data_IF_951999847652
#
_entry.id   IF_951999847652
#
_cell.length_a   1.000
_cell.length_b   1.000
_cell.length_c   1.000
_cell.angle_alpha   90.00
_cell.angle_beta   90.00
_cell.angle_gamma   90.00
#
_symmetry.space_group_name_H-M   'P 1'
#
loop_
_entity.id
_entity.type
_entity.pdbx_description
1 polymer ?
#
# COMPACT_ATOMS: atom_id res chain seq x y z
N UNK A 1 8.23 -21.87 35.83
CA UNK A 1 8.34 -22.51 34.44
C UNK A 1 7.07 -22.37 33.55
N UNK A 2 6.65 -21.43 32.14
CA UNK A 2 5.92 -21.16 31.57
C UNK A 2 5.18 -22.34 31.05
N UNK A 3 3.89 -23.10 31.39
CA UNK A 3 3.64 -24.14 30.56
C UNK A 3 3.45 -24.09 29.27
N UNK A 4 4.24 -24.87 28.26
CA UNK A 4 4.66 -24.45 26.96
C UNK A 4 2.59 -24.48 26.09
N UNK A 5 2.25 -23.45 26.22
CA UNK A 5 0.92 -23.40 25.64
C UNK A 5 1.12 -23.29 23.74
N UNK A 6 0.58 -24.68 23.32
CA UNK A 6 1.10 -24.51 21.84
C UNK A 6 0.07 -23.70 21.34
N UNK A 7 0.88 -22.55 20.46
CA UNK A 7 0.18 -21.63 19.39
C UNK A 7 -0.92 -22.67 18.34
N UNK A 8 -1.81 -21.55 18.09
CA UNK A 8 -3.22 -21.71 17.72
C UNK A 8 -2.68 -22.61 16.00
N UNK A 9 -2.06 -22.62 15.89
CA UNK A 9 -1.07 -23.22 14.30
C UNK A 9 -0.94 -24.44 14.83
N UNK A 10 0.08 -24.69 15.51
CA UNK A 10 0.56 -26.33 16.17
C UNK A 10 -0.24 -27.24 16.38
N UNK A 11 -2.00 -26.81 17.34
CA UNK A 11 -3.01 -26.86 17.36
C UNK A 11 -3.53 -27.42 16.05
N UNK A 12 -3.35 -26.96 15.20
CA UNK A 12 -3.80 -27.06 13.57
C UNK A 12 -2.98 -28.37 13.34
N UNK A 13 -1.99 -28.30 13.15
CA UNK A 13 -0.80 -29.09 12.31
C UNK A 13 -1.15 -30.90 12.90
N UNK A 14 -1.39 -30.42 14.64
CA UNK A 14 -1.54 -32.00 15.52
C UNK A 14 -3.15 -32.45 15.08
N UNK A 15 -3.94 -31.55 14.38
CA UNK A 15 -5.33 -32.09 14.17
C UNK A 15 -5.64 -32.34 12.36
N UNK A 16 -4.53 -31.92 11.77
CA UNK A 16 -4.00 -32.38 10.81
C UNK A 16 -4.30 -33.89 10.13
N UNK A 17 -5.08 -33.91 8.76
CA UNK A 17 -4.28 -35.07 8.47
C UNK A 17 -2.96 -35.53 7.21
N UNK A 18 -2.79 -34.07 7.01
CA UNK A 18 -1.32 -33.99 6.27
C UNK A 18 -0.80 -32.87 6.83
N UNK A 19 0.37 -32.89 7.71
CA UNK A 19 1.01 -31.29 8.10
C UNK A 19 1.72 -30.62 6.70
N UNK A 20 1.88 -31.11 5.92
CA UNK A 20 2.80 -30.19 4.48
C UNK A 20 1.57 -30.16 3.55
N UNK A 21 0.59 -30.34 3.83
CA UNK A 21 -0.68 -29.64 2.95
C UNK A 21 -1.28 -28.57 4.14
N UNK A 22 -1.60 -28.19 5.24
CA UNK A 22 -2.04 -27.97 6.26
C UNK A 22 -0.96 -26.35 6.07
N UNK A 23 -0.04 -26.93 6.27
CA UNK A 23 1.51 -25.60 5.93
C UNK A 23 1.55 -24.79 4.26
N UNK A 24 1.08 -25.80 3.55
CA UNK A 24 1.21 -25.07 2.38
C UNK A 24 -0.36 -24.56 2.14
N UNK A 25 -1.19 -24.56 2.76
CA UNK A 25 -2.28 -23.85 2.55
C UNK A 25 -2.25 -22.66 3.29
N UNK A 26 -1.50 -22.52 4.53
CA UNK A 26 -0.97 -21.62 5.76
C UNK A 26 -0.20 -20.52 4.87
N UNK A 27 0.44 -21.00 3.67
CA UNK A 27 1.59 -20.23 2.74
C UNK A 27 0.64 -19.83 1.86
N UNK A 28 0.14 -20.41 1.11
CA UNK A 28 -0.54 -19.91 0.01
C UNK A 28 -1.78 -18.81 0.54
N UNK A 29 -2.53 -18.48 1.71
CA UNK A 29 -2.76 -17.78 2.44
C UNK A 29 -2.32 -16.56 3.26
N UNK A 30 -0.88 -17.26 3.24
CA UNK A 30 -0.25 -15.92 3.91
C UNK A 30 -0.01 -15.30 2.27
N UNK A 31 0.56 -15.48 1.38
CA UNK A 31 0.66 -14.79 -0.09
C UNK A 31 -0.57 -13.89 -0.70
N UNK A 32 -1.90 -14.40 -0.31
CA UNK A 32 -2.82 -13.75 -0.57
C UNK A 32 -3.37 -12.73 0.38
N UNK A 33 -2.76 -12.46 1.72
CA UNK A 33 -3.03 -11.74 2.96
C UNK A 33 -2.12 -10.64 3.02
N UNK A 34 -0.88 -11.05 1.77
CA UNK A 34 0.42 -9.91 1.80
C UNK A 34 -0.34 -8.49 1.28
N UNK A 35 -1.20 -8.63 0.47
CA UNK A 35 -1.74 -7.53 -0.46
C UNK A 35 -2.68 -6.44 1.01
N UNK A 36 -2.73 -6.90 2.22
CA UNK A 36 -3.45 -6.38 3.35
C UNK A 36 -4.66 -6.73 3.39
N UNK A 37 -6.27 -6.66 3.12
CA UNK A 37 -7.35 -7.51 3.50
C UNK A 37 -7.19 -8.66 2.70
N UNK A 38 -7.32 -9.50 3.13
CA UNK A 38 -7.97 -10.93 2.15
C UNK A 38 -9.80 -10.37 1.64
N UNK A 39 -9.97 -10.30 0.55
CA UNK A 39 -11.12 -10.21 0.18
C UNK A 39 -12.17 -11.23 -0.40
N UNK A 40 -13.21 -11.23 -0.26
CA UNK A 40 -14.15 -12.85 -0.41
C UNK A 40 -13.57 -13.24 -2.08
N UNK A 41 -13.15 -12.73 -2.99
CA UNK A 41 -12.36 -13.27 -4.12
C UNK A 41 -11.01 -14.21 -3.41
N UNK A 42 -10.45 -13.98 -2.68
CA UNK A 42 -9.57 -14.25 -2.31
C UNK A 42 -9.79 -15.62 -1.20
N UNK A 43 -10.86 -15.37 -0.64
CA UNK A 43 -11.29 -16.53 0.18
C UNK A 43 -11.95 -17.75 -0.42
N UNK A 44 -12.70 -17.07 -1.24
CA UNK A 44 -13.26 -18.36 -2.49
C UNK A 44 -12.44 -19.31 -3.20
N UNK A 45 -11.51 -18.50 -3.45
CA UNK A 45 -10.00 -18.64 -4.21
C UNK A 45 -9.15 -20.10 -3.04
N UNK A 46 -8.85 -19.68 -2.55
CA UNK A 46 -8.38 -20.79 -1.43
C UNK A 46 -8.89 -21.55 -1.15
N UNK A 47 -10.01 -21.36 -0.66
CA UNK A 47 -11.27 -22.39 -0.27
C UNK A 47 -11.35 -23.65 -1.61
N UNK A 48 -10.86 -22.82 -3.20
CA UNK A 48 -10.85 -23.86 -4.65
C UNK A 48 -9.79 -24.47 -4.32
N UNK A 49 -8.79 -23.97 -3.81
CA UNK A 49 -7.33 -24.62 -3.91
C UNK A 49 -7.49 -25.43 -2.74
N UNK A 50 -7.56 -25.57 -1.74
CA UNK A 50 -8.08 -26.72 -0.09
C UNK A 50 -8.53 -27.54 -0.77
N UNK A 51 -9.42 -27.88 -1.97
CA UNK A 51 -9.62 -29.33 -2.02
C UNK A 51 -8.65 -30.28 -2.45
N UNK A 52 -7.89 -29.61 -3.05
CA UNK A 52 -6.98 -30.57 -3.69
C UNK A 52 -5.78 -31.19 -2.57
N UNK A 53 -6.20 -30.41 -1.17
CA UNK A 53 -4.86 -30.61 -0.05
C UNK A 53 -5.58 -31.57 0.93
N UNK A 54 -5.08 -32.30 1.48
CA UNK A 54 -5.45 -33.47 2.59
C UNK A 54 -5.21 -32.87 3.89
N UNK A 55 -5.96 -31.39 4.30
CA UNK A 55 -5.75 -30.99 5.41
C UNK A 55 -6.75 -31.49 6.53
N UNK A 56 -7.78 -31.88 5.50
CA UNK A 56 -8.91 -32.12 6.84
C UNK A 56 -9.73 -31.59 8.37
N UNK A 57 -9.34 -30.24 7.99
CA UNK A 57 -9.80 -29.63 9.23
C UNK A 57 -10.57 -28.57 8.68
N UNK A 58 -10.99 -27.32 9.09
CA UNK A 58 -11.66 -25.99 8.82
C UNK A 58 -10.79 -25.10 8.20
N UNK A 59 -11.39 -24.31 7.44
CA UNK A 59 -10.04 -23.62 6.47
C UNK A 59 -10.14 -22.09 7.15
N UNK A 60 -10.87 -21.81 7.89
CA UNK A 60 -10.61 -20.20 8.77
C UNK A 60 -10.20 -19.96 9.71
N UNK A 61 -9.22 -21.56 10.82
CA UNK A 61 -8.49 -20.71 11.22
C UNK A 61 -6.94 -20.23 10.31
N UNK A 62 -7.12 -21.16 9.44
CA UNK A 62 -5.79 -20.97 8.29
C UNK A 62 -6.04 -19.15 7.73
N UNK A 63 -7.13 -18.91 7.60
CA UNK A 63 -7.33 -17.45 6.97
C UNK A 63 -7.05 -16.84 7.83
N UNK A 64 -7.92 -17.01 9.20
CA UNK A 64 -7.24 -15.82 10.61
C UNK A 64 -5.69 -15.97 10.55
N UNK A 65 -4.87 -16.98 10.76
CA UNK A 65 -3.63 -16.59 11.26
C UNK A 65 -2.66 -16.00 9.75
N UNK A 66 -3.10 -16.03 8.70
CA UNK A 66 -2.52 -15.66 7.81
C UNK A 66 -2.87 -14.14 7.91
N UNK A 67 -4.14 -13.84 7.83
CA UNK A 67 -4.81 -12.31 7.67
C UNK A 67 -3.94 -11.84 9.16
N UNK A 68 -3.33 -11.53 10.08
CA UNK A 68 -2.87 -11.56 11.61
C UNK A 68 -1.21 -11.62 10.62
N UNK A 69 -0.75 -11.88 9.80
CA UNK A 69 0.41 -12.21 9.27
C UNK A 69 1.41 -12.74 10.67
N UNK A 70 1.19 -13.88 11.52
CA UNK A 70 1.39 -14.22 12.24
C UNK A 70 3.11 -14.89 11.86
N UNK A 71 4.05 -14.53 12.12
CA UNK A 71 5.44 -14.66 11.70
C UNK A 71 5.85 -16.38 12.48
N UNK A 72 5.08 -16.43 13.50
CA UNK A 72 5.44 -17.81 13.71
C UNK A 72 4.94 -18.80 13.63
N UNK A 73 3.67 -18.69 13.08
CA UNK A 73 2.70 -19.41 12.52
C UNK A 73 3.40 -19.74 11.10
N UNK A 74 3.76 -18.97 10.08
CA UNK A 74 4.60 -18.75 9.11
C UNK A 74 5.88 -19.66 8.67
N UNK A 75 6.98 -19.33 10.02
CA UNK A 75 7.81 -20.16 10.42
C UNK A 75 7.72 -21.49 10.16
N UNK A 76 6.68 -21.63 11.13
CA UNK A 76 6.56 -23.23 11.65
C UNK A 76 6.09 -24.26 9.77
N UNK A 77 5.16 -23.49 9.35
CA UNK A 77 4.67 -24.11 8.33
C UNK A 77 5.73 -24.08 7.14
N UNK A 78 6.79 -23.00 7.25
CA UNK A 78 7.84 -23.27 6.07
C UNK A 78 8.83 -24.15 6.63
N UNK A 79 8.99 -24.69 7.94
CA UNK A 79 10.18 -25.62 8.38
C UNK A 79 9.10 -26.53 8.24
N UNK A 80 7.85 -27.24 7.83
CA UNK A 80 7.27 -28.28 7.84
C UNK A 80 7.25 -28.64 6.06
N UNK A 81 6.86 -27.51 5.72
CA UNK A 81 7.41 -27.05 4.30
C UNK A 81 8.69 -27.74 3.62
N UNK A 82 9.37 -27.08 4.35
CA UNK A 82 10.54 -28.04 3.92
C UNK A 82 11.24 -29.44 4.16
N UNK A 83 10.98 -29.59 5.24
CA UNK A 83 10.96 -31.16 5.83
C UNK A 83 10.43 -31.94 4.96
N UNK A 84 9.15 -31.79 4.13
CA UNK A 84 8.78 -32.69 3.63
C UNK A 84 8.47 -32.55 2.24
N UNK A 85 8.71 -31.32 1.67
CA UNK A 85 8.99 -31.10 0.40
C UNK A 85 9.83 -30.34 -0.48
N UNK A 86 10.91 -30.74 -1.07
CA UNK A 86 12.27 -29.53 -1.58
C UNK A 86 12.39 -30.12 -3.05
N UNK A 87 13.27 -29.32 -3.56
CA UNK A 87 13.53 -29.62 -4.82
C UNK A 87 12.43 -29.74 -5.58
N UNK A 88 12.23 -30.66 -6.58
CA UNK A 88 11.24 -31.27 -7.81
C UNK A 88 9.93 -31.00 -7.39
N UNK A 89 9.97 -31.95 -6.02
CA UNK A 89 8.72 -31.78 -5.28
C UNK A 89 8.08 -30.62 -4.72
N UNK A 90 8.75 -29.42 -5.05
CA UNK A 90 8.03 -28.54 -4.51
C UNK A 90 7.38 -27.72 -5.64
N UNK A 91 7.50 -28.29 -7.16
CA UNK A 91 7.16 -27.74 -8.26
C UNK A 91 5.37 -27.52 -8.25
N UNK A 92 4.89 -28.59 -7.95
CA UNK A 92 3.56 -28.17 -8.28
C UNK A 92 2.92 -27.14 -7.02
N UNK A 93 3.23 -26.93 -6.10
CA UNK A 93 3.03 -26.45 -4.97
C UNK A 93 4.08 -24.52 -5.43
N UNK A 94 4.91 -24.52 -5.95
CA UNK A 94 5.36 -23.48 -6.54
C UNK A 94 4.39 -22.84 -7.57
N UNK A 95 3.92 -23.45 -8.93
CA UNK A 95 2.83 -23.47 -9.66
C UNK A 95 1.33 -22.55 -8.84
N UNK A 96 1.25 -23.36 -8.17
CA UNK A 96 0.15 -22.71 -7.57
C UNK A 96 0.62 -21.65 -6.73
N UNK A 97 1.58 -21.42 -5.81
CA UNK A 97 1.39 -19.83 -5.06
C UNK A 97 2.31 -18.83 -6.33
N UNK A 98 2.86 -19.07 -7.70
CA UNK A 98 2.53 -18.25 -8.77
C UNK A 98 1.63 -17.90 -9.70
N UNK A 99 0.79 -18.87 -9.61
CA UNK A 99 -0.66 -18.49 -9.99
C UNK A 99 -1.61 -17.67 -9.16
N UNK A 100 -1.49 -18.03 -8.15
CA UNK A 100 -2.37 -16.81 -6.75
C UNK A 100 -1.55 -15.44 -7.32
N UNK A 101 -0.66 -15.50 -6.98
CA UNK A 101 0.56 -14.20 -6.93
C UNK A 101 0.11 -13.19 -8.21
N UNK A 102 -0.52 -14.09 -9.50
CA UNK A 102 -0.20 -13.41 -10.75
C UNK A 102 -1.55 -13.34 -11.37
N UNK A 103 -2.75 -13.63 -10.72
CA UNK A 103 -3.98 -13.48 -10.54
C UNK A 103 -4.92 -11.94 -11.13
N UNK A 104 -4.38 -11.30 -10.18
CA UNK A 104 -4.49 -9.85 -10.30
C UNK A 104 -3.72 -8.87 -11.42
N UNK A 105 -3.07 -9.76 -12.07
CA UNK A 105 -2.63 -8.77 -13.39
C UNK A 105 -1.34 -8.94 -12.95
N UNK A 106 -1.05 -7.59 -12.19
CA UNK A 106 -0.04 -6.61 -11.67
C UNK A 106 0.40 -7.39 -10.60
N UNK A 107 1.69 -8.16 -10.90
CA UNK A 107 2.34 -8.57 -9.54
C UNK A 107 3.23 -7.76 -8.72
N UNK A 108 2.83 -7.43 -7.62
CA UNK A 108 2.86 -6.77 -6.50
C UNK A 108 4.53 -6.83 -6.10
N UNK A 109 5.32 -5.89 -5.59
CA UNK A 109 6.31 -5.55 -4.82
C UNK A 109 6.86 -6.96 -3.83
N UNK A 110 5.47 -7.07 -3.02
CA UNK A 110 5.81 -8.09 -2.27
C UNK A 110 5.55 -9.69 -2.37
N UNK A 111 4.78 -9.70 -3.39
CA UNK A 111 4.83 -10.66 -4.05
C UNK A 111 6.00 -11.52 -4.55
N UNK A 112 6.83 -10.57 -5.28
CA UNK A 112 7.78 -10.91 -5.88
C UNK A 112 9.24 -11.52 -4.88
N UNK A 113 8.84 -10.51 -3.53
CA UNK A 113 9.72 -11.24 -2.43
C UNK A 113 9.32 -12.61 -1.60
N UNK A 114 7.99 -12.50 -1.72
CA UNK A 114 7.55 -13.55 -1.42
C UNK A 114 7.77 -15.25 -2.02
N UNK A 115 7.41 -14.30 -3.42
CA UNK A 115 7.99 -16.13 -4.58
C UNK A 115 9.27 -16.49 -4.55
N UNK A 116 10.18 -15.34 -4.50
CA UNK A 116 11.60 -15.49 -4.32
C UNK A 116 11.86 -16.30 -2.86
N UNK A 117 11.54 -15.79 -1.88
CA UNK A 117 11.86 -16.31 -0.48
C UNK A 117 11.32 -18.18 -0.66
N UNK A 118 9.92 -18.39 -0.85
CA UNK A 118 9.64 -19.40 -0.96
C UNK A 118 10.14 -20.32 -1.89
N UNK A 119 10.71 -20.09 -3.06
CA UNK A 119 11.40 -20.82 -4.10
C UNK A 119 12.85 -20.59 -3.34
N UNK A 120 13.29 -20.09 -2.68
CA UNK A 120 14.77 -20.35 -2.05
C UNK A 120 14.82 -21.29 -0.60
N UNK A 121 13.50 -20.94 -0.13
CA UNK A 121 13.25 -21.81 1.12
C UNK A 121 13.02 -23.48 0.76
N UNK A 122 12.95 -23.85 0.01
CA UNK A 122 12.22 -25.31 -0.82
C UNK A 122 13.07 -25.63 -1.78
N UNK A 123 14.18 -24.82 -1.23
CA UNK A 123 15.46 -25.53 -2.80
C UNK A 123 15.61 -25.26 -3.79
N UNK A 124 14.90 -24.76 -4.66
CA UNK A 124 14.47 -24.43 -5.76
C UNK A 124 15.26 -23.05 -6.48
N UNK A 125 16.52 -23.66 -7.57
CA UNK A 125 17.39 -22.49 -8.09
C UNK A 125 16.44 -21.29 -8.55
N UNK A 126 17.00 -19.96 -8.75
CA UNK A 126 16.62 -19.12 -9.40
C UNK A 126 16.24 -19.62 -11.07
N UNK A 127 16.79 -19.78 -11.40
CA UNK A 127 16.89 -20.43 -12.81
C UNK A 127 15.53 -21.20 -12.75
N UNK A 128 15.83 -22.33 -11.91
CA UNK A 128 14.14 -23.30 -12.43
C UNK A 128 13.18 -22.56 -11.76
N UNK A 129 13.15 -21.73 -10.95
CA UNK A 129 12.25 -20.80 -10.65
C UNK A 129 11.45 -19.93 -11.44
N UNK A 130 12.63 -19.35 -12.34
CA UNK A 130 12.75 -18.40 -13.33
C UNK A 130 11.43 -19.38 -15.03
N UNK A 131 12.08 -20.48 -14.71
CA UNK A 131 11.50 -21.09 -16.13
C UNK A 131 9.51 -21.31 -15.35
N UNK A 132 9.67 -21.66 -14.11
CA UNK A 132 8.40 -22.14 -13.71
C UNK A 132 7.60 -21.07 -14.19
N UNK A 133 8.19 -19.74 -13.22
CA UNK A 133 7.24 -18.66 -13.58
C UNK A 133 6.53 -18.47 -14.88
N UNK A 134 7.59 -18.80 -15.65
CA UNK A 134 8.05 -18.13 -16.97
C UNK A 134 6.52 -18.99 -17.58
N UNK A 135 6.53 -20.24 -17.07
CA UNK A 135 5.71 -21.22 -17.56
C UNK A 135 4.20 -20.91 -17.43
N UNK A 136 3.96 -20.21 -15.77
CA UNK A 136 2.69 -20.17 -15.50
C UNK A 136 1.81 -18.57 -15.63
N UNK A 137 3.12 -18.02 -15.43
CA UNK A 137 2.59 -16.18 -15.82
C UNK A 137 2.67 -15.87 -17.12
N UNK A 138 3.45 -16.25 -17.73
CA UNK A 138 3.34 -16.40 -19.81
C UNK A 138 4.76 -15.46 -19.85
N UNK A 139 5.55 -15.17 -18.63
CA UNK A 139 6.72 -13.19 -19.02
C UNK A 139 7.54 -14.13 -17.69
N UNK A 140 8.69 -13.31 -18.05
CA UNK A 140 9.92 -13.63 -17.27
C UNK A 140 9.87 -13.34 -16.14
N UNK A 141 10.23 -13.83 -14.65
CA UNK A 141 10.45 -13.27 -13.61
C UNK A 141 11.57 -12.40 -13.77
N UNK A 142 11.03 -10.88 -13.72
CA UNK A 142 12.46 -10.07 -13.63
C UNK A 142 12.61 -9.71 -12.28
N UNK A 143 14.11 -9.73 -11.86
CA UNK A 143 14.09 -9.16 -10.44
C UNK A 143 13.66 -8.09 -10.15
N UNK A 144 12.88 -7.94 -9.05
CA UNK A 144 12.80 -6.28 -8.56
C UNK A 144 14.00 -5.36 -8.11
N UNK A 145 13.47 -4.37 -9.01
CA UNK A 145 14.38 -3.16 -9.17
C UNK A 145 14.52 -3.16 -7.31
N UNK A 146 16.03 -3.02 -7.00
CA UNK A 146 16.26 -3.09 -5.53
C UNK A 146 15.71 -1.73 -5.32
N UNK A 147 15.11 -1.88 -4.00
CA UNK A 147 14.20 -0.53 -3.63
C UNK A 147 15.49 0.20 -2.47
N UNK A 148 16.21 0.10 -2.15
CA UNK A 148 17.75 0.76 -1.73
C UNK A 148 18.47 1.77 -3.37
N UNK A 149 17.90 1.57 -4.12
CA UNK A 149 18.48 2.13 -5.59
C UNK A 149 17.94 3.46 -5.48
N UNK A 150 18.21 4.65 -4.97
CA UNK A 150 17.61 5.96 -5.50
C UNK A 150 16.83 6.10 -6.87
N UNK A 151 17.15 5.49 -7.74
CA UNK A 151 16.67 5.28 -9.06
C UNK A 151 15.36 4.78 -9.37
N UNK A 152 15.06 3.44 -8.45
CA UNK A 152 14.09 3.12 -8.55
C UNK A 152 12.29 4.04 -7.76
N UNK A 153 12.83 4.78 -6.53
CA UNK A 153 12.02 5.59 -6.40
C UNK A 153 11.77 6.38 -7.34
N UNK A 154 12.91 7.70 -8.30
CA UNK A 154 12.52 8.14 -9.09
C UNK A 154 11.88 7.74 -10.31
N UNK A 155 11.73 6.62 -10.50
CA UNK A 155 11.48 6.27 -11.64
C UNK A 155 9.75 6.08 -11.04
N UNK A 156 8.99 5.73 -10.21
CA UNK A 156 7.88 5.63 -9.62
C UNK A 156 6.84 6.80 -9.19
N UNK A 157 8.18 7.70 -8.85
CA UNK A 157 7.59 9.05 -8.35
C UNK A 157 7.22 10.22 -9.75
N UNK A 158 8.18 10.02 -10.98
CA UNK A 158 7.63 10.40 -11.90
C UNK A 158 6.58 9.96 -12.44
N UNK A 159 6.12 8.41 -12.59
CA UNK A 159 4.95 7.70 -12.79
C UNK A 159 4.03 8.67 -12.29
N UNK A 160 3.94 8.45 -10.40
CA UNK A 160 2.91 9.19 -9.48
C UNK A 160 2.47 10.79 -10.14
N UNK A 161 3.48 11.76 -10.37
CA UNK A 161 3.38 12.84 -10.52
C UNK A 161 2.67 13.07 -12.01
N UNK A 162 3.31 12.28 -12.99
CA UNK A 162 2.87 12.42 -14.27
C UNK A 162 1.02 11.85 -14.36
N UNK A 163 0.86 10.80 -13.60
CA UNK A 163 -0.45 10.76 -13.46
C UNK A 163 -1.31 11.80 -12.79
N UNK A 164 -1.02 11.98 -11.69
CA UNK A 164 -1.44 13.81 -11.11
C UNK A 164 -1.55 15.00 -11.67
N UNK A 165 -0.58 14.92 -12.79
CA UNK A 165 -0.55 16.01 -13.83
C UNK A 165 -1.57 15.82 -14.81
N UNK A 166 -1.85 14.49 -15.52
CA UNK A 166 -2.98 14.35 -16.63
C UNK A 166 -4.25 13.72 -15.67
N UNK A 167 -4.65 13.96 -14.23
CA UNK A 167 -5.76 13.97 -13.60
C UNK A 167 -6.00 15.32 -14.00
N UNK A 168 -4.69 16.43 -13.12
CA UNK A 168 -4.85 18.03 -12.74
C UNK A 168 -5.38 18.61 -14.21
N UNK A 169 -4.55 18.58 -14.98
CA UNK A 169 -5.26 18.62 -16.63
C UNK A 169 -6.09 18.13 -17.24
N UNK A 170 -7.05 17.12 -16.95
CA UNK A 170 -8.22 16.51 -17.24
C UNK A 170 -9.18 17.06 -16.28
N UNK A 171 -9.10 17.02 -15.19
CA UNK A 171 -10.05 18.11 -14.39
C UNK A 171 -10.13 19.96 -14.40
N UNK A 172 -8.67 20.17 -14.91
CA UNK A 172 -8.50 21.96 -15.48
C UNK A 172 -9.18 21.79 -16.64
N UNK A 173 -9.52 20.50 -17.75
CA UNK A 173 -9.95 20.73 -18.85
C UNK A 173 -11.54 20.91 -18.87
N UNK A 174 -12.02 19.81 -18.01
CA UNK A 174 -12.98 19.74 -17.56
C UNK A 174 -14.16 20.94 -16.98
N UNK A 175 -13.32 21.63 -15.77
CA UNK A 175 -13.38 22.94 -15.39
C UNK A 175 -13.73 23.89 -16.12
N UNK A 176 -12.90 24.32 -16.91
CA UNK A 176 -12.94 25.10 -18.33
C UNK A 176 -14.15 25.00 -19.33
N UNK A 177 -14.54 23.78 -19.77
CA UNK A 177 -15.74 22.80 -20.29
C UNK A 177 -17.13 23.51 -19.33
N UNK A 178 -16.92 23.29 -18.58
CA UNK A 178 -18.21 23.53 -17.41
C UNK A 178 -18.26 25.04 -17.28
N UNK A 179 -17.30 26.22 -17.16
CA UNK A 179 -17.69 27.41 -16.85
C UNK A 179 -17.67 28.49 -18.29
N UNK A 180 -17.45 27.42 -19.47
CA UNK A 180 -17.49 27.55 -20.82
C UNK A 180 -19.64 27.62 -20.91
N UNK A 181 -19.78 26.36 -21.05
CA UNK A 181 -21.44 26.15 -20.97
C UNK A 181 -21.89 27.07 -19.63
N UNK A 182 -21.41 27.34 -18.05
CA UNK A 182 -22.13 28.05 -17.57
C UNK A 182 -22.11 29.63 -18.55
N UNK A 183 -21.42 29.75 -19.01
CA UNK A 183 -21.20 31.55 -19.10
C UNK A 183 -21.80 31.82 -20.48
N UNK A 184 -22.16 30.68 -21.64
CA UNK A 184 -22.98 30.62 -22.69
C UNK A 184 -24.35 30.63 -22.05
N UNK A 185 -25.01 29.81 -21.30
CA UNK A 185 -26.24 29.26 -20.44
C UNK A 185 -26.58 30.78 -19.88
N UNK A 186 -25.32 31.81 -19.40
CA UNK A 186 -25.68 33.53 -18.27
C UNK A 186 -26.14 34.25 -19.98
N UNK A 187 -25.05 33.85 -20.86
CA UNK A 187 -25.55 35.02 -21.67
C UNK A 187 -26.79 34.86 -22.77
N UNK A 188 -27.22 33.42 -22.77
CA UNK A 188 -28.30 33.01 -23.30
C UNK A 188 -29.81 34.00 -21.99
N UNK A 189 -29.81 33.37 -20.90
CA UNK A 189 -30.71 33.99 -20.05
C UNK A 189 -30.27 35.29 -19.97
N UNK A 190 -29.32 35.89 -20.18
CA UNK A 190 -29.24 37.26 -20.04
C UNK A 190 -29.61 38.35 -21.21
N UNK A 191 -29.94 37.74 -22.15
CA UNK A 191 -30.86 38.40 -23.45
C UNK A 191 -32.29 38.53 -23.01
N UNK A 192 -32.73 37.59 -21.83
CA UNK A 192 -34.55 37.84 -21.88
C UNK A 192 -34.76 38.50 -20.76
N UNK A 193 -33.75 39.51 -20.30
CA UNK A 193 -33.81 40.08 -19.12
C UNK A 193 -33.52 41.63 -19.15
N UNK A 194 -33.42 42.61 -20.24
CA UNK A 194 -33.39 43.86 -20.49
C UNK A 194 -34.94 44.65 -20.42
N UNK A 195 -35.87 44.31 -19.73
CA UNK A 195 -37.40 45.28 -19.59
C UNK A 195 -37.49 45.02 -18.39
N UNK A 196 -36.39 45.25 -17.56
CA UNK A 196 -37.22 46.08 -16.04
C UNK A 196 -35.89 46.90 -15.17
N UNK A 197 -36.44 48.06 -15.14
CA UNK A 197 -35.13 49.03 -14.01
C UNK A 197 -35.91 48.89 -12.78
N UNK A 198 -34.48 49.25 -12.32
CA UNK A 198 -34.50 50.31 -11.15
C UNK A 198 -34.59 49.91 -9.59
N UNK A 199 -33.67 50.28 -8.72
CA UNK A 199 -33.94 51.22 -7.07
C UNK A 199 -33.92 49.84 -6.21
N UNK A 200 -32.51 50.03 -5.44
CA UNK A 200 -33.26 49.37 -4.07
C UNK A 200 -31.97 49.03 -3.13
N UNK A 201 -30.79 50.58 -2.50
CA UNK A 201 -29.57 50.65 -1.77
C UNK A 201 -30.21 49.36 -0.38
N UNK A 202 -29.33 48.96 -0.27
CA UNK A 202 -29.27 48.57 1.35
C UNK A 202 -27.67 47.91 2.15
N UNK A 203 -27.14 48.61 2.71
CA UNK A 203 -26.09 48.50 3.35
C UNK A 203 -25.97 47.56 3.84
N UNK A 204 -24.87 46.47 4.01
CA UNK A 204 -23.67 45.19 5.20
C UNK A 204 -22.61 45.34 4.84
N UNK A 205 -22.38 46.26 5.84
CA UNK A 205 -20.91 45.99 6.69
C UNK A 205 -20.32 44.65 6.92
N UNK A 206 -19.07 44.59 6.49
CA UNK A 206 -17.93 43.32 6.84
C UNK A 206 -18.26 42.24 7.80
N UNK A 207 -18.00 41.07 6.96
CA UNK A 207 -16.64 40.34 8.03
C UNK A 207 -15.89 40.04 6.51
N UNK A 208 -14.48 41.08 6.28
CA UNK A 208 -12.88 40.07 5.76
C UNK A 208 -12.82 39.16 7.05
N UNK A 209 -12.65 38.13 6.64
CA UNK A 209 -11.86 37.16 7.89
C UNK A 209 -10.53 37.45 7.14
N UNK A 210 -9.94 38.37 7.77
CA UNK A 210 -8.27 38.48 7.31
C UNK A 210 -7.74 37.44 8.12
N UNK A 211 -7.30 36.38 7.40
CA UNK A 211 -6.54 34.65 8.16
C UNK A 211 -5.26 35.73 8.34
N UNK A 212 -4.73 36.31 9.10
CA UNK A 212 -3.72 37.40 9.18
C UNK A 212 -2.80 35.77 9.85
N UNK A 213 -1.82 35.71 8.45
CA UNK A 213 -0.89 35.39 8.30
C UNK A 213 0.29 35.46 9.40
N UNK A 214 0.39 34.02 10.81
CA UNK A 214 1.76 34.76 11.21
C UNK A 214 2.41 35.11 11.29
N UNK A 215 3.20 35.74 12.26
CA UNK A 215 4.38 36.66 11.66
C UNK A 215 5.82 35.67 11.51
N UNK A 216 6.44 35.98 10.55
CA UNK A 216 7.37 34.82 9.77
C UNK A 216 8.42 33.78 11.61
N UNK A 217 8.64 34.53 11.98
CA UNK A 217 9.44 33.68 13.00
C UNK A 217 8.62 32.68 13.83
N UNK A 218 7.50 32.77 13.70
CA UNK A 218 6.20 31.80 14.46
C UNK A 218 6.04 30.77 13.67
N UNK A 219 5.97 30.65 12.36
CA UNK A 219 5.90 29.58 11.07
C UNK A 219 7.27 28.95 11.12
N UNK A 220 8.04 29.50 11.26
CA UNK A 220 9.53 28.66 11.95
C UNK A 220 10.13 27.51 12.30
N UNK A 221 9.39 28.39 13.75
CA UNK A 221 9.57 27.80 15.14
C UNK A 221 8.52 26.65 15.28
N UNK A 222 6.92 26.56 14.62
CA UNK A 222 6.57 25.36 14.31
C UNK A 222 6.49 24.63 13.46
N UNK A 223 7.20 25.41 12.30
CA UNK A 223 7.72 24.20 11.05
C UNK A 223 8.61 23.45 11.81
N UNK A 224 9.75 23.61 12.83
CA UNK A 224 10.57 23.23 13.18
C UNK A 224 9.77 22.46 14.20
N UNK A 225 9.09 22.67 14.71
CA UNK A 225 8.12 21.63 15.93
C UNK A 225 7.82 20.38 15.64
N UNK A 226 6.73 20.71 14.03
CA UNK A 226 6.51 19.43 13.44
C UNK A 226 7.71 18.53 12.45
N UNK A 227 8.89 18.94 13.05
CA UNK A 227 10.27 18.05 12.57
C UNK A 227 10.53 17.45 14.06
N UNK A 228 10.19 17.93 15.27
CA UNK A 228 10.44 17.47 16.00
C UNK A 228 12.08 18.09 16.64
N UNK A 229 12.70 19.83 15.98
CA UNK A 229 13.65 19.96 15.82
C UNK A 229 13.38 21.51 16.73
N UNK A 230 14.84 21.10 17.44
CA UNK A 230 14.62 23.05 17.94
C UNK A 230 15.23 23.84 17.46
N UNK A 231 15.10 25.17 17.71
CA UNK A 231 15.07 26.57 16.90
C UNK A 231 16.65 26.73 16.86
N UNK A 232 17.11 26.80 16.07
CA UNK A 232 18.64 26.80 15.62
C UNK A 232 19.01 25.45 14.79
N UNK A 233 18.06 23.81 14.39
CA UNK A 233 18.73 23.09 13.71
C UNK A 233 19.02 23.49 12.57
N UNK A 234 20.15 22.91 12.14
CA UNK A 234 20.97 22.98 11.02
C UNK A 234 20.40 22.24 10.02
N UNK A 235 20.52 23.05 8.47
CA UNK A 235 19.73 22.23 6.89
C UNK A 235 20.26 20.54 7.01
N UNK A 236 20.76 20.33 7.68
CA UNK A 236 21.69 18.73 7.51
C UNK A 236 20.39 17.79 8.76
N UNK A 237 20.12 18.94 9.95
CA UNK A 237 19.33 18.33 10.71
C UNK A 237 17.77 18.09 9.94
N UNK A 238 17.50 19.32 9.84
CA UNK A 238 16.26 19.01 8.67
C UNK A 238 15.52 18.11 7.92
N UNK A 239 17.00 17.68 7.47
CA UNK A 239 16.93 16.59 6.49
C UNK A 239 16.91 15.48 6.85
N UNK A 240 17.68 15.38 7.84
CA UNK A 240 17.43 14.05 8.55
C UNK A 240 16.59 13.58 9.56
N UNK A 241 15.79 14.68 9.95
CA UNK A 241 14.27 14.39 10.54
C UNK A 241 13.21 14.80 9.62
N UNK A 242 13.33 14.86 8.46
CA UNK A 242 12.38 15.09 7.60
C UNK A 242 12.51 13.43 6.72
N UNK A 243 13.61 12.93 6.65
CA UNK A 243 13.47 11.56 6.27
C UNK A 243 13.22 10.76 6.79
N UNK A 244 13.84 10.81 8.14
CA UNK A 244 13.44 9.41 9.58
C UNK A 244 11.55 9.89 9.47
N UNK A 245 10.66 11.15 9.70
CA UNK A 245 9.39 11.02 9.45
C UNK A 245 8.56 10.79 8.36
N UNK A 246 9.37 11.35 7.15
CA UNK A 246 8.65 10.57 5.89
C UNK A 246 8.81 8.38 5.96
N UNK A 247 9.83 8.26 5.96
CA UNK A 247 10.22 6.87 6.37
C UNK A 247 8.73 6.24 7.56
N UNK A 248 8.29 7.57 8.89
CA UNK A 248 7.24 6.54 9.70
C UNK A 248 5.93 6.75 9.42
N UNK A 249 5.78 8.10 8.63
CA UNK A 249 4.27 8.23 8.71
C UNK A 249 3.86 7.93 6.94
N UNK A 250 4.63 7.35 6.46
CA UNK A 250 4.67 7.11 4.97
C UNK A 250 3.17 6.34 4.49
N UNK A 251 2.08 6.74 3.91
CA UNK A 251 0.42 6.36 3.56
C UNK A 251 0.46 4.83 3.48
N UNK A 252 1.60 4.32 2.65
CA UNK A 252 2.03 3.24 2.03
C UNK A 252 2.40 1.74 3.07
N UNK A 253 3.48 2.46 4.31
CA UNK A 253 3.25 1.63 5.82
C UNK A 253 1.73 1.10 6.48
N UNK A 254 0.70 1.97 6.43
CA UNK A 254 -0.48 1.98 6.50
C UNK A 254 -1.68 1.82 5.88
N UNK A 255 -1.57 0.88 4.66
CA UNK A 255 -2.00 0.55 3.46
C UNK A 255 -2.82 -0.77 3.84
N UNK A 256 -1.97 -1.67 4.66
CA UNK A 256 -2.73 -3.00 5.58
C UNK A 256 -3.54 -2.34 6.77
N UNK A 257 -3.62 -1.16 7.12
CA UNK A 257 -4.16 -1.29 8.34
C UNK A 257 -5.48 -0.16 8.45
N UNK A 258 -5.86 -0.43 7.20
CA UNK A 258 -7.25 0.09 6.86
C UNK A 258 -7.12 1.75 6.19
N UNK A 259 -8.32 2.40 5.55
CA UNK A 259 -8.36 3.72 5.01
C UNK A 259 -8.38 4.80 5.91
N UNK A 260 -8.72 4.78 6.87
CA UNK A 260 -8.84 5.36 8.50
C UNK A 260 -6.92 5.78 8.56
N UNK A 261 -6.60 5.13 8.94
CA UNK A 261 -5.19 4.99 9.50
C UNK A 261 -4.19 5.42 8.10
N UNK A 262 -4.45 5.13 6.50
CA UNK A 262 -3.79 5.83 5.89
C UNK A 262 -4.10 7.27 5.33
N UNK A 263 -5.44 7.79 5.76
CA UNK A 263 -5.80 9.13 5.75
C UNK A 263 -5.11 9.62 6.74
N UNK A 264 -4.46 9.15 7.75
CA UNK A 264 -4.23 9.75 8.85
C UNK A 264 -2.51 10.28 8.60
N UNK A 265 -2.03 8.85 8.28
CA UNK A 265 -0.41 8.80 7.94
C UNK A 265 -0.39 9.41 6.46
N UNK A 266 -1.70 9.41 5.84
CA UNK A 266 -1.06 10.71 4.16
C UNK A 266 -1.19 12.49 5.26
N UNK A 267 -2.03 12.81 5.75
CA UNK A 267 -2.09 13.84 6.61
C UNK A 267 -1.02 14.36 7.23
N UNK A 268 -0.48 13.27 7.79
CA UNK A 268 0.77 14.03 8.63
C UNK A 268 2.13 13.97 7.91
N UNK A 269 1.75 13.21 7.04
CA UNK A 269 3.44 12.88 5.96
C UNK A 269 2.91 14.44 5.05
N UNK A 270 1.77 15.48 4.57
CA UNK A 270 1.84 16.37 3.99
C UNK A 270 1.88 17.21 4.62
N UNK A 271 2.00 17.47 6.26
CA UNK A 271 1.90 18.13 7.20
C UNK A 271 3.63 18.51 7.77
N UNK A 272 4.34 16.92 7.19
CA UNK A 272 5.75 17.05 7.89
C UNK A 272 6.64 17.53 6.28
N UNK A 273 5.70 17.31 5.42
CA UNK A 273 6.64 18.04 4.03
C UNK A 273 6.32 19.41 3.68
N UNK A 274 5.09 19.79 4.06
CA UNK A 274 4.67 21.23 3.83
C UNK A 274 6.15 22.12 5.27
N UNK A 275 6.10 21.66 6.00
CA UNK A 275 7.35 21.94 6.94
C UNK A 275 8.17 21.80 6.34
N UNK A 276 8.85 20.78 6.27
CA UNK A 276 10.32 20.72 5.55
C UNK A 276 10.52 21.27 4.15
N UNK A 277 9.76 22.01 3.32
CA UNK A 277 9.69 22.55 1.87
C UNK A 277 9.87 24.13 2.65
N UNK A 278 9.07 24.63 3.59
CA UNK A 278 9.36 26.04 4.01
C UNK A 278 10.35 26.35 4.71
N UNK A 279 11.22 25.23 5.65
CA UNK A 279 12.08 25.36 6.43
C UNK A 279 13.14 25.60 4.97
N UNK A 280 13.23 25.03 4.07
CA UNK A 280 14.86 24.63 2.92
C UNK A 280 14.06 26.30 2.34
N UNK A 281 13.36 26.89 2.25
CA UNK A 281 12.93 27.83 1.17
C UNK A 281 12.97 29.20 2.04
N UNK A 282 12.85 28.93 3.74
CA UNK A 282 13.29 30.24 4.84
C UNK A 282 14.45 30.32 5.19
N UNK A 283 15.77 29.61 4.75
CA UNK A 283 17.11 29.26 5.61
C UNK A 283 17.78 29.28 4.51
#
# INVERSE_FOLDING_TARGET
MPIARFSPFELLLLKSRNQADTAGLLLLAWVLASKGHLADADRRRLTELARDFRHGHELEPIIEIAAQQDLGAIQLAAEVMQKDCCGEQAYPFLRQVIALAVADGKLASAHHHILRFLADLLGVSPSEFAQLFAEVAGKEFANPDDPSRTGYWQAKERHRQQQEHQQQERQRSQDRHSRERHSHERYSSGQQHHQRSGTGGSQRQHRHHSTQEPPPGDRTRRALAILGLEPGASRSEIRKAYRRLAQLHHPDRFFAEGEAMVANASMRFQKIKKAYDYLMQAS
#
